data_IF_615170232925
#
_entry.id   IF_615170232925
#
_cell.length_a   1.000
_cell.length_b   1.000
_cell.length_c   1.000
_cell.angle_alpha   90.00
_cell.angle_beta   90.00
_cell.angle_gamma   90.00
#
_symmetry.space_group_name_H-M   'P 1'
#
loop_
_entity.id
_entity.type
_entity.pdbx_description
1 polymer ?
#
# COMPACT_ATOMS: atom_id res chain seq x y z
N UNK A 1 -12.02 -11.77 5.68
CA UNK A 1 -11.42 -13.70 5.11
C UNK A 1 -12.77 -14.35 4.72
N UNK A 2 -14.24 -13.97 4.50
CA UNK A 2 -15.11 -14.02 3.45
C UNK A 2 -15.10 -13.58 2.45
N UNK A 3 -14.69 -12.06 2.58
CA UNK A 3 -14.80 -11.19 1.28
C UNK A 3 -13.57 -11.30 0.42
N UNK A 4 -12.58 -11.99 0.90
CA UNK A 4 -11.29 -12.28 0.47
C UNK A 4 -11.53 -13.68 -0.73
N UNK A 5 -12.51 -14.29 -0.36
CA UNK A 5 -13.19 -15.72 -1.20
C UNK A 5 -13.58 -15.07 -2.23
N UNK A 6 -14.41 -14.41 -1.86
CA UNK A 6 -15.51 -14.63 -2.46
C UNK A 6 -15.07 -13.04 -3.71
N UNK A 7 -14.03 -12.86 -3.34
CA UNK A 7 -13.20 -11.77 -4.34
C UNK A 7 -12.60 -12.40 -5.45
N UNK A 8 -11.89 -13.59 -4.31
CA UNK A 8 -11.07 -14.66 -5.67
C UNK A 8 -12.18 -15.58 -6.47
N UNK A 9 -13.49 -15.80 -6.33
CA UNK A 9 -14.64 -16.80 -6.80
C UNK A 9 -14.73 -15.41 -8.10
N UNK A 10 -15.28 -14.54 -7.79
CA UNK A 10 -15.58 -12.90 -8.58
C UNK A 10 -14.69 -13.07 -10.01
N UNK A 11 -13.53 -12.99 -9.34
CA UNK A 11 -11.97 -12.98 -10.48
C UNK A 11 -11.73 -13.96 -11.15
N UNK A 12 -12.30 -15.40 -10.64
CA UNK A 12 -11.74 -17.17 -11.45
C UNK A 12 -13.56 -16.30 -12.07
N UNK A 13 -14.45 -15.78 -12.12
CA UNK A 13 -15.69 -15.87 -13.14
C UNK A 13 -15.80 -14.97 -14.33
N UNK A 14 -15.50 -13.85 -14.03
CA UNK A 14 -15.42 -12.56 -15.08
C UNK A 14 -14.73 -13.09 -16.42
N UNK A 15 -15.54 -12.98 -17.23
CA UNK A 15 -15.17 -12.93 -18.77
C UNK A 15 -15.59 -14.32 -19.55
N UNK A 16 -16.48 -14.91 -18.99
CA UNK A 16 -16.68 -16.21 -19.73
C UNK A 16 -15.77 -17.27 -19.82
N UNK A 17 -15.31 -17.54 -18.72
CA UNK A 17 -14.41 -18.37 -18.53
C UNK A 17 -14.69 -19.23 -17.77
N UNK A 18 -14.63 -20.86 -17.89
CA UNK A 18 -15.23 -22.08 -17.49
C UNK A 18 -13.23 -22.50 -16.57
N UNK A 19 -13.30 -21.60 -15.38
CA UNK A 19 -11.58 -22.13 -14.85
C UNK A 19 -11.76 -23.26 -13.97
N UNK A 20 -11.52 -24.36 -14.57
CA UNK A 20 -12.09 -25.45 -13.18
C UNK A 20 -11.31 -26.35 -13.43
N UNK A 21 -10.08 -26.21 -14.06
CA UNK A 21 -9.03 -27.05 -14.06
C UNK A 21 -7.42 -26.60 -14.00
N UNK A 22 -7.35 -25.40 -15.17
CA UNK A 22 -5.86 -24.48 -15.05
C UNK A 22 -6.70 -23.00 -15.45
N UNK A 23 -5.94 -22.92 -14.04
CA UNK A 23 -5.72 -21.01 -14.05
C UNK A 23 -4.80 -20.66 -14.08
N UNK A 24 -4.42 -19.24 -14.84
CA UNK A 24 -3.96 -18.56 -15.15
C UNK A 24 -4.10 -17.04 -15.09
N UNK A 25 -3.89 -16.07 -14.34
CA UNK A 25 -3.98 -14.83 -14.59
C UNK A 25 -4.11 -13.88 -15.35
N UNK A 26 -2.97 -14.18 -16.58
CA UNK A 26 -3.10 -13.54 -17.59
C UNK A 26 -4.30 -13.97 -18.49
N UNK A 27 -5.23 -15.38 -18.27
CA UNK A 27 -5.89 -16.01 -19.30
C UNK A 27 -6.72 -15.00 -19.28
N UNK A 28 -7.26 -15.26 -21.04
CA UNK A 28 -8.88 -13.89 -21.17
C UNK A 28 -8.51 -12.45 -21.49
N UNK A 29 -6.87 -12.03 -20.73
CA UNK A 29 -6.40 -10.39 -21.23
C UNK A 29 -5.72 -10.58 -22.54
N UNK A 30 -5.02 -11.79 -23.03
CA UNK A 30 -4.45 -11.84 -23.80
C UNK A 30 -4.91 -11.91 -25.43
N UNK A 31 -4.49 -10.86 -26.62
CA UNK A 31 -5.60 -11.64 -27.85
C UNK A 31 -3.93 -11.55 -29.00
N UNK A 32 -4.07 -12.81 -29.56
CA UNK A 32 -3.09 -12.92 -30.75
C UNK A 32 -2.52 -12.01 -31.54
N UNK A 33 -1.80 -11.41 -31.33
CA UNK A 33 -1.18 -9.73 -32.51
C UNK A 33 -1.24 -10.23 -34.14
N UNK A 34 -0.63 -11.80 -34.19
CA UNK A 34 -0.94 -12.10 -35.73
C UNK A 34 -2.17 -12.18 -36.00
N UNK A 35 -3.00 -12.57 -35.50
CA UNK A 35 -3.80 -12.92 -35.61
C UNK A 35 -5.14 -11.16 -36.26
N UNK A 36 -4.80 -10.19 -35.21
CA UNK A 36 -5.00 -8.57 -35.05
C UNK A 36 -4.85 -8.39 -36.55
N UNK A 37 -3.53 -8.46 -36.91
CA UNK A 37 -2.62 -8.03 -38.55
C UNK A 37 -3.30 -8.90 -39.30
N UNK A 38 -4.01 -10.06 -39.33
CA UNK A 38 -4.82 -10.42 -40.05
C UNK A 38 -6.32 -10.32 -40.02
N UNK A 39 -6.70 -9.12 -39.91
CA UNK A 39 -8.08 -8.90 -39.61
C UNK A 39 -8.94 -9.74 -38.43
N UNK A 40 -8.47 -10.28 -37.68
CA UNK A 40 -9.29 -11.44 -36.78
C UNK A 40 -8.89 -11.04 -35.52
N UNK A 41 -9.85 -11.03 -34.29
CA UNK A 41 -9.61 -10.92 -33.16
C UNK A 41 -9.47 -12.60 -32.57
N UNK A 42 -8.64 -12.75 -32.31
CA UNK A 42 -8.12 -14.35 -31.35
C UNK A 42 -7.50 -14.24 -29.91
N UNK A 43 -8.36 -14.95 -29.19
CA UNK A 43 -7.95 -14.67 -28.07
C UNK A 43 -6.60 -15.76 -27.37
N UNK A 44 -5.22 -15.51 -26.69
CA UNK A 44 -4.63 -16.50 -26.22
C UNK A 44 -5.05 -17.71 -25.08
N UNK A 45 -4.97 -18.71 -25.20
CA UNK A 45 -5.50 -19.88 -24.81
C UNK A 45 -4.13 -20.50 -23.61
N UNK A 46 -4.68 -20.39 -22.14
CA UNK A 46 -3.67 -21.26 -21.82
C UNK A 46 -3.91 -22.50 -21.56
N UNK A 47 -2.22 -23.44 -21.60
CA UNK A 47 -2.59 -24.95 -21.59
C UNK A 47 -1.29 -25.46 -20.74
N UNK A 48 -1.77 -26.32 -20.43
CA UNK A 48 -0.37 -27.18 -19.39
C UNK A 48 -0.01 -28.20 -20.59
N UNK A 49 1.34 -28.84 -20.54
CA UNK A 49 2.06 -29.56 -21.38
C UNK A 49 2.60 -30.70 -20.46
N UNK A 50 2.54 -31.65 -20.08
CA UNK A 50 3.64 -32.65 -19.22
C UNK A 50 4.36 -33.33 -20.54
N UNK A 51 5.56 -33.15 -19.71
CA UNK A 51 6.75 -33.29 -20.07
C UNK A 51 7.57 -34.69 -19.83
N UNK A 52 8.55 -35.37 -20.55
CA UNK A 52 9.16 -36.41 -20.87
C UNK A 52 9.33 -36.93 -19.38
N UNK A 53 9.26 -35.90 -18.29
CA UNK A 53 9.83 -36.63 -17.10
C UNK A 53 8.49 -36.79 -16.11
N UNK A 54 7.61 -36.14 -16.49
CA UNK A 54 6.89 -35.78 -15.58
C UNK A 54 6.40 -34.55 -14.90
N UNK A 55 7.30 -33.33 -15.46
CA UNK A 55 7.17 -31.76 -15.14
C UNK A 55 6.19 -31.48 -16.28
N UNK A 56 5.33 -30.52 -15.25
CA UNK A 56 4.65 -29.47 -16.28
C UNK A 56 4.85 -28.86 -16.82
N UNK A 57 4.46 -28.08 -17.97
CA UNK A 57 5.08 -27.24 -18.63
C UNK A 57 4.12 -25.89 -19.25
N UNK A 58 3.96 -24.90 -18.42
CA UNK A 58 2.75 -23.76 -18.52
C UNK A 58 3.07 -23.02 -20.17
N UNK A 59 1.86 -23.37 -20.78
CA UNK A 59 2.06 -22.21 -22.22
C UNK A 59 1.13 -21.52 -22.92
N UNK A 60 0.98 -20.36 -23.36
CA UNK A 60 0.02 -19.72 -23.83
C UNK A 60 -0.22 -20.22 -25.39
N UNK A 61 -1.10 -20.46 -25.99
CA UNK A 61 -1.45 -20.57 -27.97
C UNK A 61 -2.79 -19.90 -28.43
N UNK A 62 -2.62 -19.39 -29.29
CA UNK A 62 -3.23 -18.50 -30.05
C UNK A 62 -4.43 -19.78 -29.75
N UNK A 63 -5.93 -19.44 -29.69
CA UNK A 63 -7.55 -20.49 -30.26
C UNK A 63 -6.93 -20.64 -31.48
N UNK A 64 -7.03 -19.77 -32.41
CA UNK A 64 -7.07 -20.57 -34.25
C UNK A 64 -5.89 -21.19 -34.53
N UNK A 65 -4.53 -21.52 -34.32
CA UNK A 65 -3.54 -22.06 -33.92
C UNK A 65 -4.26 -23.48 -33.45
N UNK A 66 -4.51 -23.55 -31.96
CA UNK A 66 -5.30 -24.89 -31.73
C UNK A 66 -6.30 -25.18 -32.33
N UNK A 67 -7.04 -24.80 -33.45
CA UNK A 67 -8.28 -25.31 -33.96
C UNK A 67 -7.33 -26.31 -35.31
N UNK A 68 -6.12 -26.09 -35.88
CA UNK A 68 -5.65 -26.99 -36.51
C UNK A 68 -5.64 -26.32 -37.95
N UNK A 69 -6.34 -25.41 -38.40
CA UNK A 69 -6.55 -24.95 -39.65
C UNK A 69 -5.18 -24.53 -40.26
N UNK A 70 -3.96 -24.32 -39.54
CA UNK A 70 -2.76 -23.62 -40.44
C UNK A 70 -3.26 -22.16 -40.53
N UNK A 71 -3.87 -21.75 -40.01
CA UNK A 71 -4.35 -19.99 -40.26
C UNK A 71 -3.59 -19.02 -39.28
N UNK A 72 -3.01 -19.54 -38.27
CA UNK A 72 -2.42 -18.67 -37.20
C UNK A 72 -1.26 -19.26 -37.00
N UNK A 73 0.45 -18.87 -37.14
CA UNK A 73 1.57 -19.72 -37.05
C UNK A 73 2.49 -19.37 -36.05
N UNK A 74 1.57 -18.50 -35.10
CA UNK A 74 2.26 -18.41 -33.86
C UNK A 74 3.13 -19.38 -32.96
N UNK A 75 3.87 -19.26 -32.49
CA UNK A 75 4.57 -20.50 -31.39
C UNK A 75 3.71 -20.98 -30.24
N UNK A 76 3.92 -21.78 -29.11
CA UNK A 76 3.92 -21.60 -28.25
C UNK A 76 4.13 -21.37 -27.05
N UNK A 77 3.98 -19.69 -26.57
CA UNK A 77 4.53 -19.16 -25.66
C UNK A 77 4.49 -19.72 -24.40
N UNK A 78 5.91 -19.94 -23.53
CA UNK A 78 6.09 -20.04 -22.87
C UNK A 78 5.31 -19.24 -21.38
N UNK A 79 4.49 -19.31 -20.45
CA UNK A 79 4.05 -18.88 -20.02
C UNK A 79 4.82 -18.09 -18.47
N UNK A 80 5.81 -18.17 -18.29
CA UNK A 80 7.15 -17.35 -17.37
C UNK A 80 7.31 -16.87 -18.17
N UNK A 81 8.00 -16.25 -19.67
CA UNK A 81 8.39 -15.88 -20.94
C UNK A 81 7.32 -14.83 -21.11
N UNK A 82 6.22 -14.82 -21.08
CA UNK A 82 5.31 -14.12 -20.81
C UNK A 82 4.68 -12.98 -19.56
N UNK A 83 4.90 -13.76 -19.14
CA UNK A 83 4.48 -12.98 -17.58
C UNK A 83 6.28 -11.94 -17.16
N UNK A 84 7.12 -12.29 -17.59
CA UNK A 84 8.18 -11.17 -17.75
C UNK A 84 8.00 -9.99 -19.07
N UNK A 85 7.67 -10.69 -19.86
CA UNK A 85 7.24 -9.31 -20.73
C UNK A 85 5.94 -8.04 -20.46
N UNK A 86 4.95 -9.27 -20.03
CA UNK A 86 3.56 -8.49 -19.32
C UNK A 86 4.34 -7.16 -18.16
N UNK A 87 5.26 -8.29 -17.39
CA UNK A 87 5.36 -6.93 -16.13
C UNK A 87 6.19 -6.06 -16.97
N UNK A 88 7.42 -6.22 -17.29
CA UNK A 88 8.44 -5.53 -18.15
C UNK A 88 7.50 -4.22 -19.13
N UNK A 89 6.39 -4.42 -19.91
CA UNK A 89 5.70 -3.59 -20.64
C UNK A 89 4.93 -2.77 -19.46
N UNK A 90 4.40 -3.29 -18.61
CA UNK A 90 3.94 -2.55 -17.46
C UNK A 90 4.13 -1.61 -16.86
N UNK A 91 5.68 -1.86 -16.72
CA UNK A 91 7.08 -0.87 -15.73
C UNK A 91 6.81 -0.13 -16.66
N UNK A 92 7.07 -0.16 -18.46
CA UNK A 92 7.55 0.54 -19.43
C UNK A 92 6.19 2.02 -19.27
N UNK A 93 5.05 1.06 -19.32
CA UNK A 93 3.31 1.80 -19.27
C UNK A 93 3.34 2.73 -17.89
N UNK A 94 4.74 2.67 -16.73
CA UNK A 94 4.39 2.86 -15.51
C UNK A 94 4.00 4.53 -15.63
N UNK A 95 3.17 4.49 -14.59
CA UNK A 95 2.16 6.02 -14.28
C UNK A 95 2.99 7.49 -15.13
N UNK A 96 1.71 7.75 -15.66
CA UNK A 96 2.70 9.33 -16.34
C UNK A 96 3.52 9.97 -14.94
N UNK A 97 4.77 10.53 -15.95
CA UNK A 97 5.60 10.87 -15.20
C UNK A 97 4.80 11.89 -13.86
N UNK A 98 4.37 12.34 -14.68
CA UNK A 98 3.36 14.32 -14.19
C UNK A 98 2.49 13.04 -13.10
N UNK A 99 1.68 12.93 -13.24
CA UNK A 99 1.22 12.05 -12.44
C UNK A 99 1.76 11.55 -10.97
N UNK A 100 2.58 10.84 -11.29
CA UNK A 100 3.90 10.82 -9.82
C UNK A 100 4.37 11.58 -8.96
N UNK A 101 4.42 12.68 -10.14
CA UNK A 101 5.32 13.90 -9.67
C UNK A 101 3.93 14.78 -8.60
N UNK A 102 2.88 15.14 -9.60
CA UNK A 102 1.54 15.48 -8.59
C UNK A 102 1.09 14.45 -6.94
N UNK A 103 1.82 13.35 -7.14
CA UNK A 103 1.33 12.88 -6.46
C UNK A 103 1.63 12.53 -5.21
N UNK A 104 3.32 12.74 -5.60
CA UNK A 104 4.33 13.13 -4.51
C UNK A 104 4.53 14.01 -3.69
N UNK A 105 4.18 15.61 -4.92
CA UNK A 105 4.05 17.23 -4.18
C UNK A 105 2.96 16.54 -3.34
N UNK A 106 1.51 16.69 -3.76
CA UNK A 106 0.53 16.68 -2.64
C UNK A 106 0.55 15.79 -1.87
N UNK A 107 1.29 14.75 -1.38
CA UNK A 107 1.46 13.88 -0.26
C UNK A 107 2.95 14.69 0.42
N UNK A 108 3.89 14.95 -0.64
CA UNK A 108 4.52 15.95 0.53
C UNK A 108 3.97 17.20 0.88
N UNK A 109 3.46 17.94 0.24
CA UNK A 109 2.68 19.45 0.97
C UNK A 109 1.55 18.88 2.03
N UNK A 110 0.63 17.99 2.10
CA UNK A 110 0.19 17.32 3.04
C UNK A 110 0.97 17.02 4.20
N UNK A 111 2.10 16.27 4.30
CA UNK A 111 2.70 16.11 5.36
C UNK A 111 3.60 17.25 5.92
N UNK A 112 4.08 18.29 5.48
CA UNK A 112 4.53 19.47 5.79
C UNK A 112 3.33 20.05 6.63
N UNK A 113 2.47 20.37 6.05
CA UNK A 113 1.15 20.79 6.84
C UNK A 113 0.77 20.29 7.89
N UNK A 114 0.83 18.50 8.32
CA UNK A 114 0.40 17.82 9.49
C UNK A 114 1.89 18.11 10.44
N UNK A 115 3.32 18.33 10.16
CA UNK A 115 4.05 18.18 10.89
C UNK A 115 4.08 19.89 11.49
N UNK A 116 3.59 21.02 10.77
CA UNK A 116 3.25 22.22 11.01
C UNK A 116 2.46 22.02 11.98
N UNK A 117 1.31 21.83 11.47
CA UNK A 117 0.07 21.82 12.80
C UNK A 117 0.88 20.68 14.43
N UNK A 118 1.42 19.62 13.87
CA UNK A 118 2.13 19.26 15.25
C UNK A 118 2.86 19.60 15.93
N UNK A 119 3.59 20.35 15.10
CA UNK A 119 4.64 21.54 16.13
C UNK A 119 4.13 22.41 16.55
N UNK A 120 3.12 23.24 16.16
CA UNK A 120 2.40 24.13 17.16
C UNK A 120 1.31 23.42 18.14
N UNK A 121 1.04 22.18 17.96
CA UNK A 121 0.43 21.64 19.41
C UNK A 121 2.02 21.00 20.05
N UNK A 122 2.62 20.49 19.65
CA UNK A 122 3.62 20.73 20.81
C UNK A 122 4.92 21.65 21.39
N UNK A 123 4.53 23.11 20.72
CA UNK A 123 4.74 24.14 21.19
C UNK A 123 3.62 24.68 21.83
N UNK A 124 2.24 24.43 22.39
CA UNK A 124 0.97 24.53 23.11
C UNK A 124 1.54 23.67 24.17
N UNK A 125 1.70 22.54 24.18
CA UNK A 125 2.38 21.61 25.34
C UNK A 125 3.18 22.26 26.27
N UNK A 126 4.21 22.45 25.87
CA UNK A 126 5.78 23.09 25.55
C UNK A 126 5.09 23.93 26.76
N UNK A 127 4.20 24.96 26.39
CA UNK A 127 4.08 26.55 26.90
C UNK A 127 3.01 26.33 28.19
N UNK A 128 2.19 24.95 28.01
CA UNK A 128 1.04 24.81 28.93
C UNK A 128 2.79 24.20 30.30
N UNK A 129 3.01 23.52 30.30
CA UNK A 129 3.96 23.02 31.10
C UNK A 129 4.88 24.16 31.85
N UNK A 130 5.42 24.80 31.10
CA UNK A 130 6.15 25.96 31.94
C UNK A 130 5.19 26.71 32.48
N UNK A 131 4.14 27.05 32.28
CA UNK A 131 2.84 27.83 32.85
C UNK A 131 2.85 27.03 34.04
N UNK A 132 2.48 25.24 34.52
CA UNK A 132 2.11 24.94 35.45
C UNK A 132 3.39 24.85 36.17
N UNK A 133 4.50 24.41 35.80
CA UNK A 133 6.04 24.63 36.63
C UNK A 133 6.03 25.95 37.18
N UNK A 134 5.65 26.94 36.37
CA UNK A 134 5.79 28.15 37.25
C UNK A 134 4.78 28.71 38.41
N UNK A 135 3.55 27.49 38.05
CA UNK A 135 2.54 28.13 39.01
C UNK A 135 2.74 26.75 40.78
N UNK A 136 3.27 25.59 40.06
CA UNK A 136 3.79 24.66 41.11
C UNK A 136 5.00 26.01 42.17
N UNK A 137 5.92 26.58 41.43
CA UNK A 137 7.15 26.79 42.21
C UNK A 137 6.27 28.10 43.05
N UNK A 138 5.06 29.43 42.59
CA UNK A 138 4.12 29.80 43.42
C UNK A 138 3.75 29.24 44.27
N UNK A 139 3.53 27.86 44.18
CA UNK A 139 2.65 27.67 45.69
C UNK A 139 3.26 27.12 46.43
N UNK A 140 4.59 26.43 46.01
CA UNK A 140 5.63 26.28 46.70
C UNK A 140 6.35 27.24 47.78
N UNK A 141 6.73 28.60 47.19
CA UNK A 141 6.95 29.83 48.31
C UNK A 141 6.07 29.66 48.40
N UNK A 142 4.87 29.51 48.62
CA UNK A 142 3.43 30.46 49.47
C UNK A 142 3.24 29.45 50.45
N UNK A 143 3.61 28.13 50.40
CA UNK A 143 3.79 27.13 51.64
C UNK A 143 4.68 27.71 52.55
N UNK A 144 6.17 28.09 52.72
CA UNK A 144 6.88 28.40 53.33
C UNK A 144 6.45 29.17 54.49
N UNK A 145 5.61 30.46 53.78
CA UNK A 145 4.79 31.57 54.95
C UNK A 145 4.11 30.96 55.77
N UNK A 146 4.01 29.70 55.82
CA UNK A 146 2.45 29.01 57.15
C UNK A 146 1.66 29.52 56.97
N UNK A 147 0.89 30.63 56.35
CA UNK A 147 -0.02 31.50 56.35
C UNK A 147 -1.38 30.54 55.61
N UNK A 148 -1.10 29.87 55.09
CA UNK A 148 -2.13 29.31 53.79
C UNK A 148 -2.30 27.63 54.73
N UNK A 149 -3.87 26.96 54.37
CA UNK A 149 -3.75 25.23 55.52
C UNK A 149 -2.87 24.28 53.91
N UNK A 150 -2.53 23.98 54.96
CA UNK A 150 -1.66 22.65 53.97
C UNK A 150 -2.09 21.45 52.93
N UNK A 151 -3.82 21.50 52.86
CA UNK A 151 -4.59 20.75 52.34
C UNK A 151 -4.85 21.46 51.13
N UNK A 152 -4.84 22.58 51.38
CA UNK A 152 -5.36 22.90 49.92
C UNK A 152 -4.58 23.51 48.95
N UNK A 153 -2.93 23.47 49.64
CA UNK A 153 -2.06 23.57 48.73
C UNK A 153 -1.65 22.30 48.35
N UNK A 154 -2.17 20.90 49.02
CA UNK A 154 -1.55 19.93 48.69
C UNK A 154 -2.38 19.41 47.26
N UNK A 155 -3.99 19.95 47.77
CA UNK A 155 -4.80 19.78 46.71
C UNK A 155 -4.69 20.16 45.52
N UNK A 156 -3.76 21.36 44.99
CA UNK A 156 -3.92 22.14 44.33
C UNK A 156 -2.17 21.69 43.62
N UNK A 157 -1.67 21.29 44.74
CA UNK A 157 -0.31 20.28 43.81
C UNK A 157 -0.40 19.37 43.22
N UNK A 158 -1.43 18.27 43.86
CA UNK A 158 -2.12 17.23 42.94
C UNK A 158 -2.51 17.62 41.46
N UNK A 159 -3.85 18.79 41.89
CA UNK A 159 -4.44 19.45 40.20
C UNK A 159 -3.50 19.49 39.32
N UNK A 160 -2.03 20.34 39.79
CA UNK A 160 -1.12 20.76 38.81
C UNK A 160 -0.58 19.10 38.43
N UNK A 161 -0.13 18.11 39.45
CA UNK A 161 0.53 16.90 38.44
C UNK A 161 -0.12 16.16 37.81
N UNK A 162 -1.28 16.01 37.91
CA UNK A 162 -2.12 15.69 36.67
C UNK A 162 -2.83 16.05 35.81
N UNK A 163 -2.36 17.54 35.69
CA UNK A 163 -2.20 18.19 34.19
C UNK A 163 -1.06 18.35 33.78
N UNK A 164 -0.19 18.22 34.65
CA UNK A 164 1.17 17.65 33.94
C UNK A 164 1.63 16.50 33.00
N UNK A 165 0.76 15.15 33.71
CA UNK A 165 0.90 14.18 33.20
C UNK A 165 0.30 14.13 31.83
N UNK A 166 -1.34 14.62 32.30
CA UNK A 166 -1.95 15.17 31.02
C UNK A 166 -1.21 15.53 29.96
N UNK A 167 -0.49 16.31 29.95
CA UNK A 167 0.21 16.74 28.58
C UNK A 167 1.18 16.64 28.21
N UNK A 168 2.24 15.70 28.86
CA UNK A 168 3.65 15.01 29.06
C UNK A 168 2.69 14.04 28.40
N UNK A 169 1.45 13.06 28.09
CA UNK A 169 1.10 12.02 28.04
C UNK A 169 0.36 12.27 25.84
N UNK A 170 0.20 13.30 26.08
CA UNK A 170 -0.30 14.37 24.70
C UNK A 170 0.64 14.53 23.71
N UNK A 171 1.63 15.04 24.45
CA UNK A 171 2.96 14.65 23.62
C UNK A 171 4.08 13.65 23.08
N UNK A 172 3.41 13.04 24.03
CA UNK A 172 4.11 11.41 23.66
C UNK A 172 3.16 10.60 22.32
N UNK A 173 2.08 10.55 22.86
CA UNK A 173 0.76 10.16 22.13
C UNK A 173 0.95 10.87 20.72
N UNK A 174 1.23 11.83 20.30
CA UNK A 174 1.35 12.86 19.05
C UNK A 174 2.34 12.52 18.31
N UNK A 175 3.83 12.10 19.25
CA UNK A 175 5.14 12.27 18.55
C UNK A 175 4.95 10.56 17.79
N UNK A 176 4.24 9.32 18.94
CA UNK A 176 4.66 8.04 18.01
C UNK A 176 4.18 8.19 16.87
N UNK A 177 2.62 9.01 16.55
CA UNK A 177 1.70 9.22 15.18
C UNK A 177 2.95 9.58 14.33
N UNK A 178 3.73 10.66 14.39
CA UNK A 178 4.87 11.35 13.28
C UNK A 178 5.51 10.19 12.80
N UNK A 179 5.76 9.56 13.41
CA UNK A 179 7.14 8.79 12.96
C UNK A 179 6.54 7.42 12.62
N UNK A 180 5.66 6.87 12.37
CA UNK A 180 4.63 5.63 11.62
C UNK A 180 4.17 6.32 10.40
N UNK A 181 3.68 6.95 10.68
CA UNK A 181 2.52 8.26 9.52
C UNK A 181 3.63 7.98 8.42
N UNK A 182 4.76 8.87 9.04
CA UNK A 182 6.20 9.58 7.46
C UNK A 182 6.60 7.89 6.82
N UNK A 183 7.35 7.30 8.22
CA UNK A 183 7.55 5.62 7.51
C UNK A 183 6.57 4.92 6.77
N UNK A 184 4.98 4.95 7.13
CA UNK A 184 4.27 4.13 5.90
C UNK A 184 4.08 4.98 4.45
N UNK A 185 4.09 6.14 5.05
CA UNK A 185 4.17 6.90 3.54
C UNK A 185 5.51 7.02 2.72
N UNK A 186 6.51 6.89 3.13
CA UNK A 186 7.94 6.92 2.79
C UNK A 186 7.91 5.45 1.87
N UNK A 187 7.81 4.13 2.75
CA UNK A 187 7.62 3.20 1.95
C UNK A 187 6.36 3.15 0.92
N UNK A 188 5.25 3.78 1.02
CA UNK A 188 4.21 3.41 0.11
C UNK A 188 4.40 4.10 -1.45
N UNK A 189 5.32 5.36 -1.58
CA UNK A 189 5.56 6.35 -2.27
C UNK A 189 6.82 5.11 -2.91
N UNK A 190 7.63 4.80 -2.51
CA UNK A 190 8.55 3.87 -2.79
C UNK A 190 8.33 2.64 -3.86
N UNK A 191 6.83 2.49 -3.43
CA UNK A 191 6.16 1.40 -4.41
C UNK A 191 5.84 1.72 -5.72
N UNK A 192 5.83 3.19 -5.89
CA UNK A 192 5.32 3.30 -6.91
C UNK A 192 6.51 3.86 -7.96
N UNK A 193 7.77 4.22 -7.14
CA UNK A 193 9.10 4.47 -8.10
C UNK A 193 9.67 3.04 -9.03
N UNK A 194 9.41 1.87 -8.19
CA UNK A 194 9.90 1.16 -8.91
C UNK A 194 8.79 -0.28 -8.54
N UNK A 195 7.79 -0.48 -9.82
CA UNK A 195 6.73 -1.82 -9.77
C UNK A 195 7.52 -2.95 -9.38
N UNK A 196 8.75 -3.50 -10.06
CA UNK A 196 9.64 -5.03 -10.35
C UNK A 196 9.54 -5.73 -8.95
N UNK A 197 9.78 -5.40 -7.95
CA UNK A 197 10.04 -5.90 -7.22
C UNK A 197 8.74 -6.50 -6.29
N UNK A 198 7.49 -5.47 -6.44
CA UNK A 198 5.96 -5.70 -6.02
C UNK A 198 5.62 -6.67 -6.59
N UNK A 199 5.86 -6.74 -8.36
CA UNK A 199 5.19 -7.51 -9.08
C UNK A 199 5.80 -9.08 -9.05
N UNK A 200 7.22 -9.01 -9.11
CA UNK A 200 7.65 -10.09 -8.92
C UNK A 200 7.57 -10.73 -7.46
N UNK A 201 7.29 -10.41 -6.40
CA UNK A 201 6.78 -10.84 -4.75
C UNK A 201 5.03 -11.25 -4.41
N UNK A 202 4.40 -10.10 -5.57
CA UNK A 202 2.94 -10.01 -5.23
C UNK A 202 2.14 -11.92 -5.63
N UNK A 203 1.63 -12.28 -4.78
CA UNK A 203 0.89 -13.53 -5.08
C UNK A 203 0.05 -13.20 -6.60
N UNK A 204 -0.27 -14.62 -7.49
CA UNK A 204 -1.34 -14.65 -8.77
C UNK A 204 -2.47 -14.14 -8.55
N UNK A 205 -2.74 -14.06 -7.23
CA UNK A 205 -4.61 -13.24 -7.38
C UNK A 205 -4.20 -11.90 -6.97
N UNK A 206 -3.35 -11.14 -7.03
CA UNK A 206 -3.20 -9.35 -6.53
C UNK A 206 -2.27 -8.62 -7.60
N UNK A 207 -1.60 -9.49 -8.85
CA UNK A 207 -0.86 -9.54 -9.76
C UNK A 207 -1.61 -8.83 -11.04
N UNK A 208 -2.87 -8.77 -10.76
CA UNK A 208 -4.37 -8.46 -12.13
C UNK A 208 -5.36 -7.14 -11.70
N UNK A 209 -4.98 -6.76 -9.89
CA UNK A 209 -5.78 -5.95 -9.56
C UNK A 209 -4.78 -4.59 -9.10
#
# INVERSE_FOLDING_TARGET
MWDEVQRVMEHRSKGGQRDRVHYHYLKGLMYCDRCTQNGRASRMIFTKAEGRRGDYYDYFACRVRLEGKGQCDLPYLPAAQVEWHVADHYVRLGLPHDFREAITEAVGATLDNEQANLREIHAGYRKQLDRLAVREEKLLDLAEDSALPREKINARLRQIQIERVAAEEGMQETGDKISVGATVLDRHLRLLDDPHPTYATAPDAVRRD
#
